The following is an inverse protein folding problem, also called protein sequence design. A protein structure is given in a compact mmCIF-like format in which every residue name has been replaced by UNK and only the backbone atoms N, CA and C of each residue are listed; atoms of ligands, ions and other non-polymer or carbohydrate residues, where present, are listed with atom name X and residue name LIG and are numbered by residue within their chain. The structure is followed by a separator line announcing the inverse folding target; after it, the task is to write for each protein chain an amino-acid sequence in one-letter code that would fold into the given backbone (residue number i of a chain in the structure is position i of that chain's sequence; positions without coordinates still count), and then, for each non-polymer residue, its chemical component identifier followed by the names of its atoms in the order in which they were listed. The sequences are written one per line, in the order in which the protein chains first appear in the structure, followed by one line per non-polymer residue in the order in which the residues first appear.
data_IF_727430802300
#
_entry.id   IF_727430802300
#
_cell.length_a   1.000
_cell.length_b   1.000
_cell.length_c   1.000
_cell.angle_alpha   90.00
_cell.angle_beta   90.00
_cell.angle_gamma   90.00
#
_symmetry.space_group_name_H-M   'P 1'
#
loop_
_entity.id
_entity.type
_entity.pdbx_description
1 polymer ?
#
# COMPACT_ATOMS: atom_id res chain seq x y z
N UNK A 1 14.21 -6.92 3.86
CA UNK A 1 12.45 -6.80 4.47
C UNK A 1 11.47 -7.89 3.21
N UNK A 2 10.95 -8.72 3.90
CA UNK A 2 9.92 -9.83 3.20
C UNK A 2 8.58 -8.87 3.17
N UNK A 3 7.75 -8.92 2.81
CA UNK A 3 6.70 -8.51 2.70
C UNK A 3 5.50 -7.73 3.41
N UNK A 4 5.68 -8.59 4.74
CA UNK A 4 4.59 -8.80 5.92
C UNK A 4 5.46 -7.44 7.06
N UNK A 5 7.13 -7.68 6.43
CA UNK A 5 8.14 -6.25 7.40
C UNK A 5 7.73 -5.20 6.74
N UNK A 6 7.74 -4.91 5.36
CA UNK A 6 7.89 -3.61 4.59
C UNK A 6 6.00 -3.67 4.77
N UNK A 7 5.07 -4.26 4.51
CA UNK A 7 3.55 -3.72 4.54
C UNK A 7 3.77 -3.25 6.34
N UNK A 8 4.33 -3.44 7.24
CA UNK A 8 4.14 -3.15 8.89
C UNK A 8 4.70 -1.65 8.92
N UNK A 9 6.05 -1.89 8.23
CA UNK A 9 6.77 -0.76 8.37
C UNK A 9 5.98 0.55 7.59
N UNK A 10 5.18 0.61 6.38
CA UNK A 10 4.25 1.52 5.63
C UNK A 10 2.84 1.65 6.89
N UNK A 11 2.77 0.94 7.15
CA UNK A 11 1.27 1.20 8.23
C UNK A 11 1.73 1.88 9.17
N UNK A 12 3.26 1.51 10.05
CA UNK A 12 3.24 1.76 11.36
C UNK A 12 3.44 3.85 10.77
N UNK A 13 4.16 3.97 9.64
CA UNK A 13 5.17 5.03 9.70
C UNK A 13 4.29 6.08 8.90
N UNK A 14 3.26 5.74 8.57
CA UNK A 14 2.23 6.56 7.45
C UNK A 14 0.50 6.65 7.97
N UNK A 15 -0.27 7.47 7.49
CA UNK A 15 -1.80 6.87 7.51
C UNK A 15 -2.71 6.75 6.48
N UNK A 16 -1.49 6.02 5.57
CA UNK A 16 -1.50 5.93 3.71
C UNK A 16 -2.89 4.65 4.01
N UNK A 17 -2.71 3.93 4.84
CA UNK A 17 -3.64 2.80 4.81
C UNK A 17 -5.25 3.45 5.02
N UNK A 18 -5.12 4.18 6.27
CA UNK A 18 -6.05 4.47 6.89
C UNK A 18 -7.08 5.84 6.01
N UNK A 19 -6.56 6.49 5.04
CA UNK A 19 -6.90 7.59 4.13
C UNK A 19 -7.23 6.70 2.73
N UNK A 20 -6.47 5.43 2.11
CA UNK A 20 -7.06 4.68 1.70
C UNK A 20 -7.91 4.12 1.70
N UNK A 21 -8.55 3.32 2.79
CA UNK A 21 -9.51 2.62 3.32
C UNK A 21 -10.64 3.54 3.04
N UNK A 22 -10.59 4.76 3.28
CA UNK A 22 -11.95 5.76 3.54
C UNK A 22 -12.06 6.16 2.05
N UNK A 23 -11.17 6.64 1.49
CA UNK A 23 -11.61 6.71 -0.39
C UNK A 23 -11.93 5.29 -0.94
N UNK A 24 -11.87 4.55 -0.84
CA UNK A 24 -12.01 2.64 -1.32
C UNK A 24 -13.89 2.52 -0.72
N UNK A 25 -13.68 2.55 0.56
CA UNK A 25 -14.98 2.57 1.05
C UNK A 25 -16.09 3.22 0.24
N UNK A 26 -16.27 4.47 0.42
CA UNK A 26 -16.95 5.78 -0.09
C UNK A 26 -17.27 5.18 -1.34
N UNK A 27 -16.02 5.01 -2.13
CA UNK A 27 -16.28 4.28 -3.47
C UNK A 27 -16.77 3.22 -3.82
N UNK A 28 -17.10 2.35 -3.24
CA UNK A 28 -17.42 0.95 -3.43
C UNK A 28 -19.06 1.40 -2.54
N UNK A 29 -19.31 2.29 -1.40
CA UNK A 29 -19.98 2.89 -1.07
C UNK A 29 -21.31 3.02 -2.07
N UNK A 30 -20.85 4.29 -2.82
CA UNK A 30 -21.53 4.38 -3.99
C UNK A 30 -21.76 3.40 -5.34
N UNK A 31 -20.62 2.35 -5.81
CA UNK A 31 -20.89 1.89 -6.58
C UNK A 31 -22.11 0.72 -6.22
N UNK A 32 -22.28 0.34 -5.06
CA UNK A 32 -23.19 -0.13 -4.41
C UNK A 32 -24.81 0.59 -4.18
N UNK A 33 -24.92 1.75 -4.09
CA UNK A 33 -26.02 2.72 -4.60
C UNK A 33 -26.51 1.92 -5.95
N UNK A 34 -25.80 1.99 -6.99
CA UNK A 34 -26.34 1.48 -8.44
C UNK A 34 -26.84 0.49 -8.46
N UNK A 35 -26.68 -0.66 -7.44
CA UNK A 35 -27.13 -1.85 -7.78
C UNK A 35 -28.04 -2.36 -7.49
N UNK A 36 -29.06 -3.70 -8.25
CA UNK A 36 -30.50 -3.67 -7.78
C UNK A 36 -30.65 -4.44 -6.36
N UNK A 37 -31.59 -3.74 -6.16
CA UNK A 37 -31.42 -3.74 -4.40
C UNK A 37 -31.15 -5.33 -3.86
N UNK A 38 -32.18 -6.34 -4.85
CA UNK A 38 -31.60 -8.00 -4.60
C UNK A 38 -30.07 -8.17 -4.77
N UNK A 39 -29.16 -7.26 -5.16
CA UNK A 39 -27.80 -7.54 -5.69
C UNK A 39 -26.85 -6.58 -4.68
N UNK A 40 -27.22 -5.47 -3.72
CA UNK A 40 -26.51 -4.93 -2.92
C UNK A 40 -25.80 -5.46 -2.00
N UNK A 41 -24.49 -4.87 -2.00
CA UNK A 41 -23.34 -5.49 -1.13
C UNK A 41 -23.93 -5.38 0.82
N UNK A 42 -23.73 -5.96 1.55
CA UNK A 42 -23.57 -5.62 2.79
C UNK A 42 -22.81 -4.66 3.29
N UNK A 43 -22.63 -4.15 4.62
CA UNK A 43 -21.64 -3.36 4.61
C UNK A 43 -20.16 -4.28 4.79
N UNK A 44 -20.35 -5.55 5.31
CA UNK A 44 -19.30 -5.93 5.62
C UNK A 44 -18.33 -6.98 4.75
N UNK A 45 -18.96 -6.88 3.30
CA UNK A 45 -18.66 -7.17 1.93
C UNK A 45 -17.86 -6.13 1.39
N UNK A 46 -18.71 -4.64 2.15
CA UNK A 46 -17.75 -3.65 1.27
C UNK A 46 -16.06 -3.14 2.12
N UNK A 47 -16.31 -3.78 3.44
CA UNK A 47 -14.88 -3.65 4.39
C UNK A 47 -14.35 -4.76 3.50
N UNK A 48 -14.64 -5.69 3.20
CA UNK A 48 -13.62 -7.00 2.80
C UNK A 48 -12.90 -6.67 1.18
N UNK A 49 -13.86 -5.62 0.39
CA UNK A 49 -13.68 -5.21 -0.86
C UNK A 49 -12.44 -4.36 -0.63
N UNK A 50 -12.49 -3.27 0.47
CA UNK A 50 -11.90 -2.08 0.23
C UNK A 50 -10.54 -2.70 0.54
N UNK A 51 -10.36 -3.45 1.55
CA UNK A 51 -9.21 -3.92 2.44
C UNK A 51 -8.82 -5.01 1.39
N UNK A 52 -9.40 -5.88 0.17
CA UNK A 52 -8.67 -6.28 -1.18
C UNK A 52 -7.74 -5.35 -2.09
N UNK A 53 -8.69 -4.41 -1.44
CA UNK A 53 -7.73 -3.09 -2.91
C UNK A 53 -7.04 -2.41 -2.18
N UNK A 54 -6.85 -2.36 -0.65
CA UNK A 54 -5.34 -1.71 0.13
C UNK A 54 -4.63 -3.10 -0.48
N UNK A 55 -4.86 -4.27 0.46
CA UNK A 55 -4.00 -5.79 0.00
C UNK A 55 -2.90 -5.66 -1.56
N UNK A 56 -3.79 -5.16 -2.62
CA UNK A 56 -3.20 -4.82 -4.52
C UNK A 56 -2.56 -3.59 -3.88
N UNK A 57 -2.66 -2.97 -3.30
CA UNK A 57 -1.93 -1.16 -3.89
C UNK A 57 -1.20 -1.84 -3.12
N UNK A 58 -0.53 -1.78 -1.57
CA UNK A 58 0.28 -1.86 -1.00
C UNK A 58 1.44 -3.30 -1.69
N UNK A 59 0.74 -4.27 -2.41
CA UNK A 59 1.71 -5.07 -2.94
C UNK A 59 1.81 -4.89 -4.06
N UNK A 60 1.53 -3.63 -4.62
CA UNK A 60 2.47 -2.98 -6.23
C UNK A 60 3.11 -2.43 -5.46
N UNK A 61 3.10 -1.61 -4.71
CA UNK A 61 4.31 -0.80 -3.81
C UNK A 61 5.46 -1.53 -3.37
N UNK A 62 5.33 -2.43 -2.95
CA UNK A 62 6.31 -3.34 -2.52
C UNK A 62 7.52 -4.29 -3.48
N UNK A 63 6.53 -4.46 -4.96
CA UNK A 63 7.43 -5.03 -5.38
C UNK A 63 7.96 -3.54 -6.41
N UNK A 64 7.13 -2.13 -6.47
CA UNK A 64 8.09 -1.12 -7.34
C UNK A 64 9.65 -1.20 -6.09
N UNK A 65 8.98 -0.72 -4.76
CA UNK A 65 10.42 -0.93 -3.56
C UNK A 65 11.63 -1.98 -4.25
N UNK A 66 11.23 -3.41 -4.38
CA UNK A 66 11.86 -4.09 -4.33
C UNK A 66 12.53 -4.35 -5.51
N UNK A 67 11.93 -3.86 -6.30
CA UNK A 67 12.67 -3.76 -8.22
C UNK A 67 13.28 -2.96 -8.50
N UNK A 68 13.01 -1.18 -7.81
CA UNK A 68 14.22 -0.40 -7.60
C UNK A 68 15.24 -0.71 -6.48
N UNK A 69 15.58 -1.46 -5.47
CA UNK A 69 16.42 -2.04 -4.64
C UNK A 69 17.08 -3.24 -5.39
N UNK A 70 16.35 -3.73 -6.49
CA UNK A 70 16.99 -4.83 -7.37
C UNK A 70 17.64 -4.09 -8.33
N UNK A 71 17.72 -3.27 -8.89
CA UNK A 71 18.14 -2.50 -10.18
C UNK A 71 19.00 -1.47 -9.36
N UNK A 72 19.53 -1.22 -8.33
CA UNK A 72 20.21 0.02 -7.41
C UNK A 72 22.00 -0.24 -8.05
N UNK A 73 22.67 0.40 -8.85
CA UNK A 73 23.49 0.06 -9.19
C UNK A 73 25.16 -0.29 -8.12
N UNK A 74 24.47 0.18 -6.95
CA UNK A 74 25.57 -0.30 -5.83
C UNK A 74 24.95 -1.35 -4.80
N UNK A 75 23.98 -1.81 -4.98
CA UNK A 75 23.26 -2.59 -4.25
C UNK A 75 24.29 -3.76 -3.66
N UNK A 76 24.53 -3.95 -2.24
CA UNK A 76 25.80 -4.64 -1.63
C UNK A 76 24.87 -5.94 -1.23
N UNK A 77 26.20 -6.88 -1.58
CA UNK A 77 25.68 -8.13 -0.37
C UNK A 77 24.99 -7.89 0.64
N UNK A 78 23.84 -8.61 1.16
CA UNK A 78 23.59 -8.78 2.45
C UNK A 78 24.09 -9.69 2.97
N UNK A 79 24.94 -9.70 4.25
CA UNK A 79 25.40 -10.90 4.84
C UNK A 79 24.67 -11.42 6.30
N UNK A 80 23.60 -10.26 6.69
CA UNK A 80 22.41 -10.71 7.87
C UNK A 80 21.04 -10.29 7.27
N UNK A 81 20.08 -10.33 7.85
CA UNK A 81 18.44 -9.96 7.88
C UNK A 81 18.45 -8.38 7.97
N UNK A 82 19.57 -8.05 8.94
CA UNK A 82 19.19 -6.79 9.66
C UNK A 82 19.84 -5.42 8.72
N UNK A 83 20.74 -6.09 7.98
CA UNK A 83 21.65 -5.36 7.03
C UNK A 83 20.74 -5.03 6.11
N UNK A 84 20.13 -6.30 5.79
CA UNK A 84 18.63 -5.70 4.15
C UNK A 84 18.19 -5.06 4.98
N UNK A 85 17.11 -5.07 5.91
CA UNK A 85 16.20 -4.37 6.46
C UNK A 85 16.63 -2.72 6.76
N UNK A 86 18.05 -2.87 7.06
CA UNK A 86 18.90 -1.02 7.06
C UNK A 86 18.62 -0.51 5.75
N UNK A 87 18.96 -1.40 4.43
CA UNK A 87 19.44 -0.70 3.17
C UNK A 87 17.89 -0.68 2.73
N UNK A 88 16.76 -1.22 2.78
CA UNK A 88 15.51 -1.01 2.84
C UNK A 88 14.78 0.42 3.02
N UNK A 89 15.06 0.21 4.17
CA UNK A 89 15.10 1.43 4.96
C UNK A 89 15.73 3.32 4.12
N UNK A 90 16.55 2.77 4.23
CA UNK A 90 17.35 4.29 3.80
C UNK A 90 17.30 3.98 2.66
N UNK A 91 16.85 3.43 1.79
CA UNK A 91 16.22 3.11 0.21
C UNK A 91 15.14 3.84 -0.14
N UNK A 92 14.20 3.77 0.48
CA UNK A 92 12.73 4.50 1.09
C UNK A 92 12.96 5.78 1.12
N UNK A 93 13.65 6.27 2.57
CA UNK A 93 14.08 7.16 2.96
C UNK A 93 14.90 8.36 1.53
N UNK A 94 15.76 7.49 1.35
CA UNK A 94 16.43 8.60 0.03
C UNK A 94 15.39 8.93 -1.21
N UNK A 95 14.41 8.22 -1.26
CA UNK A 95 13.60 8.28 -2.24
C UNK A 95 12.11 8.87 -1.35
N UNK A 96 12.00 9.11 -0.96
CA UNK A 96 11.20 10.05 -0.14
C UNK A 96 9.90 9.22 -0.16
N UNK A 97 10.29 7.78 -0.21
CA UNK A 97 8.55 6.91 -0.24
C UNK A 97 7.92 6.88 0.50
N UNK A 98 7.80 6.93 1.65
CA UNK A 98 6.69 7.35 2.27
C UNK A 98 5.84 8.77 2.14
N UNK A 99 6.24 9.98 2.23
CA UNK A 99 5.86 10.56 1.72
C UNK A 99 4.43 10.78 0.31
N UNK A 100 6.20 10.26 -0.51
CA UNK A 100 5.31 10.29 -2.35
C UNK A 100 4.27 9.39 -2.04
N UNK A 101 4.11 8.05 -1.40
CA UNK A 101 3.51 7.35 -1.68
C UNK A 101 2.18 7.79 -0.74
N UNK A 102 1.74 8.62 0.48
CA UNK A 102 0.84 9.00 1.32
C UNK A 102 0.38 9.92 0.43
N UNK A 103 1.22 10.39 0.09
CA UNK A 103 0.79 12.10 -0.82
C UNK A 103 0.11 11.31 -2.75
N UNK A 104 0.74 10.32 -2.77
CA UNK A 104 -0.19 9.70 -3.69
C UNK A 104 -1.68 9.11 -3.37
N UNK A 105 -1.59 8.37 -2.22
CA UNK A 105 -2.86 8.31 -2.35
C UNK A 105 -4.26 9.63 -1.83
N UNK A 106 -3.48 10.59 -0.83
CA UNK A 106 -4.15 12.06 -1.19
C UNK A 106 -5.00 12.09 -2.39
N UNK A 107 -3.65 12.65 -3.41
CA UNK A 107 -4.46 12.76 -4.63
C UNK A 107 -4.79 11.82 -5.38
N UNK A 108 -4.93 10.54 -4.94
CA UNK A 108 -5.70 9.12 -6.01
C UNK A 108 -7.48 9.43 -5.50
N UNK A 109 -8.16 9.57 -6.54
CA UNK A 109 -9.68 9.22 -6.70
C UNK A 109 -9.91 8.34 -7.23
N UNK A 110 -11.05 7.34 -7.06
CA UNK A 110 -11.41 6.11 -7.67
C UNK A 110 -12.12 6.53 -8.95
N UNK A 111 -12.06 5.29 -10.01
CA UNK A 111 -13.45 5.30 -10.87
C UNK A 111 -14.37 4.04 -11.23
#
# INVERSE_FOLDING_TARGET
MDYTEFRKYVEENTRAQGKFLEKATIYLLDKNVSRQSSAKWPDSRIEKEANKMWDMNISGAFISVSEGIKNAENKPRFHNHEEQVSYWINFMNEYEFLENFTDGIDDMEFE
#
